data_IF_939364276510
#
_entry.id   IF_939364276510
#
_cell.length_a   1.000
_cell.length_b   1.000
_cell.length_c   1.000
_cell.angle_alpha   90.00
_cell.angle_beta   90.00
_cell.angle_gamma   90.00
#
_symmetry.space_group_name_H-M   'P 1'
#
loop_
_entity.id
_entity.type
_entity.pdbx_description
1 polymer ?
#
# COMPACT_ATOMS: atom_id res chain seq x y z
N UNK A 1 -23.06 -8.02 -19.10
CA UNK A 1 -22.51 -7.89 -17.61
C UNK A 1 -22.76 -9.51 -16.98
N UNK A 2 -21.31 -9.34 -16.50
CA UNK A 2 -21.04 -10.51 -15.55
C UNK A 2 -20.39 -10.17 -13.94
N UNK A 3 -21.28 -10.68 -12.90
CA UNK A 3 -20.87 -10.15 -11.85
C UNK A 3 -20.44 -11.27 -10.95
N UNK A 4 -20.60 -12.64 -11.55
CA UNK A 4 -19.94 -14.10 -11.01
C UNK A 4 -18.53 -14.15 -11.39
N UNK A 5 -18.01 -13.99 -11.98
CA UNK A 5 -16.18 -14.03 -13.21
C UNK A 5 -15.49 -13.02 -11.63
N UNK A 6 -14.70 -13.49 -11.31
CA UNK A 6 -13.51 -12.85 -10.68
C UNK A 6 -12.32 -13.05 -11.28
N UNK A 7 -11.40 -12.53 -10.96
CA UNK A 7 -9.62 -12.49 -11.70
C UNK A 7 -9.15 -13.45 -10.58
N UNK A 8 -8.16 -14.20 -11.02
CA UNK A 8 -6.97 -15.22 -9.74
C UNK A 8 -8.36 -16.02 -8.95
N UNK A 9 -7.71 -15.57 -7.27
CA UNK A 9 -8.54 -16.09 -6.55
C UNK A 9 -9.79 -15.22 -5.81
N UNK A 10 -10.48 -14.04 -6.44
CA UNK A 10 -11.12 -13.14 -5.82
C UNK A 10 -12.50 -13.82 -6.63
N UNK A 11 -12.91 -14.22 -5.26
CA UNK A 11 -15.00 -15.17 -6.02
C UNK A 11 -15.77 -14.09 -5.43
N UNK A 12 -16.95 -14.08 -5.93
CA UNK A 12 -18.01 -13.35 -5.79
C UNK A 12 -18.74 -13.80 -4.45
N UNK A 13 -19.45 -13.06 -3.11
CA UNK A 13 -19.99 -13.88 -2.76
C UNK A 13 -21.58 -13.62 -2.54
N UNK A 14 -21.45 -12.19 -2.99
CA UNK A 14 -22.88 -11.82 -3.19
C UNK A 14 -22.98 -10.76 -5.02
N UNK A 15 -23.88 -10.86 -5.43
CA UNK A 15 -24.04 -9.92 -6.24
C UNK A 15 -25.92 -9.86 -6.65
N UNK A 16 -26.00 -8.90 -7.24
CA UNK A 16 -27.45 -8.43 -7.66
C UNK A 16 -27.25 -7.07 -8.97
N UNK A 17 -28.50 -7.34 -9.63
CA UNK A 17 -29.23 -5.95 -10.43
C UNK A 17 -29.72 -5.37 -9.95
N UNK A 18 -30.18 -4.17 -8.79
CA UNK A 18 -30.93 -3.98 -7.91
C UNK A 18 -31.79 -3.12 -8.75
N UNK A 19 -31.74 -2.35 -9.54
CA UNK A 19 -32.43 -1.31 -10.49
C UNK A 19 -31.93 -1.45 -12.04
N UNK A 20 -33.32 -1.66 -12.58
CA UNK A 20 -33.22 -1.53 -14.25
C UNK A 20 -34.23 -0.99 -14.85
N UNK A 21 -33.86 0.13 -15.70
CA UNK A 21 -34.48 1.05 -16.41
C UNK A 21 -34.64 1.12 -17.76
N UNK A 22 -34.94 1.71 -19.20
CA UNK A 22 -34.89 1.77 -20.07
C UNK A 22 -33.64 1.92 -20.51
N UNK A 23 -32.80 2.82 -19.72
CA UNK A 23 -31.68 3.82 -19.83
C UNK A 23 -30.55 3.79 -18.56
N UNK A 24 -31.02 2.84 -17.67
CA UNK A 24 -30.40 3.23 -16.84
C UNK A 24 -30.00 1.35 -16.28
N UNK A 25 -29.31 0.68 -14.90
CA UNK A 25 -29.02 -0.28 -14.66
C UNK A 25 -27.96 0.12 -12.85
N UNK A 26 -28.82 -0.60 -12.23
CA UNK A 26 -27.59 -0.46 -10.68
C UNK A 26 -27.44 -1.67 -9.91
N UNK A 27 -26.67 -1.98 -9.33
CA UNK A 27 -26.61 -2.79 -8.48
C UNK A 27 -25.17 -3.03 -7.81
N UNK A 28 -24.83 -4.13 -7.41
CA UNK A 28 -24.06 -4.21 -6.05
C UNK A 28 -22.81 -6.01 -7.05
N UNK A 29 -21.51 -5.99 -6.39
CA UNK A 29 -20.78 -7.34 -6.50
C UNK A 29 -19.77 -7.66 -4.66
N UNK A 30 -19.61 -7.70 -4.15
CA UNK A 30 -19.30 -8.37 -3.50
C UNK A 30 -18.48 -9.73 -3.21
N UNK A 31 -17.44 -9.60 -2.95
CA UNK A 31 -16.50 -10.74 -3.12
C UNK A 31 -15.59 -10.99 -1.98
N UNK A 32 -14.84 -11.77 -2.24
CA UNK A 32 -13.51 -12.34 -1.23
C UNK A 32 -12.63 -12.82 -2.46
N UNK A 33 -11.22 -12.00 -2.09
CA UNK A 33 -9.97 -12.41 -2.89
C UNK A 33 -8.63 -12.31 -1.51
N UNK A 34 -8.04 -11.36 -2.08
CA UNK A 34 -6.86 -11.17 -1.21
C UNK A 34 -7.34 -10.38 -0.84
N UNK A 35 -8.41 -9.15 -0.59
CA UNK A 35 -8.93 -8.36 0.62
C UNK A 35 -10.35 -9.40 0.99
N UNK A 36 -10.73 -9.34 2.00
CA UNK A 36 -11.53 -10.43 2.66
C UNK A 36 -12.91 -9.83 2.54
N UNK A 37 -13.18 -8.45 2.52
CA UNK A 37 -15.23 -8.41 2.17
C UNK A 37 -14.85 -7.25 1.34
N UNK A 38 -14.55 -7.08 -0.14
CA UNK A 38 -14.61 -6.07 -1.00
C UNK A 38 -16.04 -6.00 -1.43
N UNK A 39 -16.40 -4.27 -1.33
CA UNK A 39 -17.98 -4.11 -1.39
C UNK A 39 -17.98 -3.16 -2.56
N UNK A 40 -18.57 -3.46 -3.69
CA UNK A 40 -18.44 -2.79 -4.95
C UNK A 40 -20.11 -2.54 -5.80
N UNK A 41 -20.25 -1.25 -5.67
CA UNK A 41 -21.67 -0.92 -5.81
C UNK A 41 -21.46 -0.02 -7.56
N UNK A 42 -22.33 -0.19 -8.26
CA UNK A 42 -22.06 0.02 -9.74
C UNK A 42 -23.21 0.92 -10.01
N UNK A 43 -23.13 1.91 -10.73
CA UNK A 43 -24.13 2.63 -11.59
C UNK A 43 -24.04 2.72 -12.94
N UNK A 44 -24.94 2.29 -13.72
CA UNK A 44 -24.42 2.41 -15.16
C UNK A 44 -25.55 2.89 -15.94
N UNK A 45 -25.24 4.06 -17.13
CA UNK A 45 -26.26 4.78 -18.14
C UNK A 45 -26.28 4.30 -19.80
N UNK A 46 -26.99 4.35 -19.93
CA UNK A 46 -26.65 3.55 -21.62
C UNK A 46 -27.37 5.10 -22.25
N UNK A 47 -26.85 5.36 -23.47
CA UNK A 47 -26.71 6.48 -24.21
C UNK A 47 -28.21 6.19 -25.10
N UNK A 48 -29.10 5.29 -25.51
CA UNK A 48 -29.91 4.82 -25.84
C UNK A 48 -30.87 3.58 -25.06
N UNK A 49 -31.85 3.64 -25.31
CA UNK A 49 -33.28 2.03 -24.73
C UNK A 49 -31.97 1.43 -24.67
N UNK A 50 -32.20 0.50 -23.78
CA UNK A 50 -31.93 -1.17 -23.78
C UNK A 50 -33.04 -1.84 -23.28
N UNK A 51 -32.85 -3.29 -23.46
CA UNK A 51 -32.87 -4.36 -22.83
C UNK A 51 -32.29 -5.32 -21.95
N UNK A 52 -32.34 -5.85 -20.73
CA UNK A 52 -31.98 -6.59 -19.94
C UNK A 52 -32.15 -7.54 -19.62
N UNK A 53 -31.93 -9.04 -19.92
CA UNK A 53 -32.33 -10.19 -19.71
C UNK A 53 -30.96 -10.95 -19.07
N UNK A 54 -31.81 -11.95 -18.53
CA UNK A 54 -30.59 -12.37 -17.34
C UNK A 54 -30.41 -14.00 -18.48
N UNK A 55 -29.55 -14.18 -18.25
CA UNK A 55 -27.95 -15.47 -19.24
C UNK A 55 -28.09 -16.54 -18.14
N UNK A 56 -28.54 -16.59 -17.10
CA UNK A 56 -28.20 -17.79 -15.61
C UNK A 56 -27.49 -16.49 -14.90
N UNK A 57 -26.89 -17.73 -13.99
CA UNK A 57 -26.51 -16.89 -12.80
C UNK A 57 -25.38 -16.04 -12.82
N UNK A 58 -25.60 -14.87 -12.52
CA UNK A 58 -24.95 -13.25 -12.36
C UNK A 58 -24.65 -13.18 -13.42
N UNK A 59 -25.31 -13.26 -14.72
CA UNK A 59 -25.01 -12.90 -15.98
C UNK A 59 -26.28 -12.02 -16.42
N UNK A 60 -25.38 -10.95 -17.21
CA UNK A 60 -27.29 -10.08 -17.92
C UNK A 60 -26.93 -9.83 -19.62
N UNK A 61 -27.39 -10.47 -20.18
CA UNK A 61 -27.96 -9.62 -21.65
C UNK A 61 -28.15 -8.25 -21.71
N UNK A 62 -27.17 -7.48 -22.11
CA UNK A 62 -27.73 -6.06 -23.00
C UNK A 62 -27.87 -5.81 -24.28
N UNK A 63 -29.16 -5.39 -24.65
CA UNK A 63 -29.05 -5.19 -26.34
C UNK A 63 -29.74 -3.75 -26.51
N UNK A 64 -29.15 -3.03 -26.99
CA UNK A 64 -29.60 -1.67 -27.59
C UNK A 64 -30.80 -1.72 -27.91
N UNK A 65 -31.74 -0.95 -28.20
CA UNK A 65 -33.12 -0.84 -29.25
C UNK A 65 -32.79 -0.42 -30.27
N UNK A 66 -31.57 0.32 -31.11
CA UNK A 66 -31.33 0.49 -32.41
C UNK A 66 -29.66 0.15 -32.08
N UNK A 67 -29.43 -1.23 -33.26
CA UNK A 67 -28.53 -1.81 -33.26
C UNK A 67 -27.94 -1.23 -34.50
N UNK A 68 -28.30 0.20 -35.26
CA UNK A 68 -27.65 0.73 -35.91
C UNK A 68 -26.78 2.10 -35.54
N UNK A 69 -27.03 1.97 -34.29
CA UNK A 69 -26.22 3.35 -33.83
C UNK A 69 -25.40 2.34 -32.65
N UNK A 70 -23.78 3.43 -32.52
CA UNK A 70 -23.63 2.89 -31.23
C UNK A 70 -24.09 3.14 -29.99
N UNK A 71 -23.73 2.22 -29.17
CA UNK A 71 -24.20 2.08 -27.80
C UNK A 71 -23.19 2.57 -27.05
N UNK A 72 -23.22 3.85 -26.42
CA UNK A 72 -22.31 4.32 -24.93
C UNK A 72 -23.04 3.81 -24.35
N UNK A 73 -22.33 3.64 -22.86
CA UNK A 73 -21.83 3.12 -21.56
C UNK A 73 -20.94 3.97 -20.56
N UNK A 74 -21.79 4.64 -19.90
CA UNK A 74 -20.96 5.37 -18.99
C UNK A 74 -21.15 4.68 -17.21
N UNK A 75 -20.33 4.79 -16.47
CA UNK A 75 -20.56 3.74 -15.18
C UNK A 75 -19.82 4.32 -13.95
N UNK A 76 -20.29 4.63 -13.11
CA UNK A 76 -20.31 5.21 -11.83
C UNK A 76 -20.04 3.50 -11.01
N UNK A 77 -18.93 3.97 -9.90
CA UNK A 77 -18.78 3.05 -8.69
C UNK A 77 -18.83 3.54 -7.63
N UNK A 78 -18.70 2.76 -6.71
CA UNK A 78 -18.64 2.70 -5.11
C UNK A 78 -18.78 2.13 -4.51
N UNK A 79 -17.76 2.25 -2.81
CA UNK A 79 -17.60 1.06 -1.84
C UNK A 79 -18.86 1.52 -0.75
N UNK A 80 -19.68 2.42 -1.05
CA UNK A 80 -20.90 2.56 0.19
C UNK A 80 -22.16 2.48 -0.47
N UNK A 81 -22.60 2.85 -1.82
CA UNK A 81 -24.02 2.72 -2.66
C UNK A 81 -24.21 2.99 -3.94
N UNK A 82 -25.07 2.16 -4.54
CA UNK A 82 -25.31 2.18 -5.70
C UNK A 82 -26.00 3.84 -5.84
N UNK A 83 -26.69 4.95 -4.66
CA UNK A 83 -26.50 5.92 -5.15
C UNK A 83 -25.06 6.69 -5.06
N UNK A 84 -24.43 6.67 -4.33
CA UNK A 84 -22.93 7.05 -4.40
C UNK A 84 -22.25 7.01 -5.64
N UNK A 85 -22.48 5.75 -6.35
CA UNK A 85 -21.66 5.27 -7.97
C UNK A 85 -22.73 6.28 -8.59
N UNK A 86 -24.02 6.42 -8.85
CA UNK A 86 -24.48 7.54 -9.58
C UNK A 86 -24.11 9.14 -9.19
N UNK A 87 -24.11 8.73 -8.21
CA UNK A 87 -23.17 10.72 -7.78
C UNK A 87 -21.96 10.71 -8.33
N UNK A 88 -21.16 10.16 -8.31
CA UNK A 88 -19.96 9.75 -8.75
C UNK A 88 -19.51 10.11 -10.04
N UNK A 89 -20.61 9.35 -10.95
CA UNK A 89 -20.83 9.18 -12.52
C UNK A 89 -21.30 10.65 -12.73
N UNK A 90 -22.43 11.21 -12.84
CA UNK A 90 -23.14 12.04 -12.95
C UNK A 90 -22.27 13.89 -12.86
N UNK A 91 -21.21 13.54 -11.50
CA UNK A 91 -20.20 14.57 -11.51
C UNK A 91 -18.85 14.32 -12.15
N UNK A 92 -18.45 12.85 -12.53
CA UNK A 92 -17.19 13.04 -13.36
C UNK A 92 -17.40 12.95 -14.99
N UNK A 93 -18.70 12.33 -15.23
CA UNK A 93 -18.76 12.09 -16.49
C UNK A 93 -20.02 12.98 -17.09
N UNK A 94 -20.54 14.03 -16.80
CA UNK A 94 -21.95 14.63 -16.91
C UNK A 94 -22.73 14.48 -18.60
N UNK A 95 -22.06 14.12 -19.33
CA UNK A 95 -22.06 13.95 -20.76
C UNK A 95 -22.36 12.75 -21.53
N UNK A 96 -22.11 12.69 -22.39
CA UNK A 96 -21.98 11.28 -23.92
C UNK A 96 -21.05 11.53 -24.85
N UNK A 97 -20.57 12.94 -24.64
CA UNK A 97 -18.95 13.22 -25.99
C UNK A 97 -17.79 12.47 -25.04
N UNK A 98 -17.21 11.04 -25.88
CA UNK A 98 -16.55 10.14 -25.41
C UNK A 98 -15.20 10.98 -26.06
N UNK A 99 -15.13 12.13 -27.18
CA UNK A 99 -13.93 12.20 -27.51
C UNK A 99 -13.03 13.77 -26.33
N UNK A 100 -14.26 14.10 -25.46
CA UNK A 100 -14.02 15.18 -24.82
C UNK A 100 -13.46 14.46 -23.21
N UNK A 101 -14.15 13.29 -22.86
CA UNK A 101 -13.72 12.56 -21.60
C UNK A 101 -12.23 12.12 -22.14
N UNK A 102 -11.81 11.46 -23.65
CA UNK A 102 -10.20 11.45 -23.64
C UNK A 102 -9.39 12.51 -23.49
N UNK A 103 -9.94 13.46 -24.16
CA UNK A 103 -9.28 14.65 -24.46
C UNK A 103 -8.92 15.36 -22.87
N UNK A 104 -9.69 14.97 -21.70
CA UNK A 104 -9.64 15.29 -20.24
C UNK A 104 -8.71 14.46 -19.54
N UNK A 105 -9.05 13.30 -19.95
CA UNK A 105 -7.91 12.34 -19.67
C UNK A 105 -6.36 12.40 -20.02
N UNK A 106 -6.23 12.63 -20.98
CA UNK A 106 -4.99 13.06 -21.51
C UNK A 106 -4.21 14.41 -21.19
N UNK A 107 -5.54 15.54 -21.22
CA UNK A 107 -4.67 16.86 -19.93
C UNK A 107 -4.60 16.45 -18.31
N UNK A 108 -5.84 15.51 -18.22
CA UNK A 108 -4.96 15.22 -16.45
C UNK A 108 -3.78 14.75 -16.90
N UNK A 109 -3.25 13.63 -17.34
CA UNK A 109 -2.18 13.34 -17.33
C UNK A 109 -1.13 14.11 -17.91
N UNK A 110 -1.33 14.67 -18.59
CA UNK A 110 -0.14 15.95 -18.97
C UNK A 110 1.01 16.35 -17.82
N UNK A 111 -0.67 16.94 -17.27
CA UNK A 111 -0.32 17.73 -16.35
C UNK A 111 0.29 17.10 -14.96
N UNK A 112 -0.14 15.78 -14.29
CA UNK A 112 0.72 15.25 -13.50
C UNK A 112 2.25 15.01 -13.92
N UNK A 113 2.13 14.86 -15.11
CA UNK A 113 3.81 13.97 -16.09
C UNK A 113 4.66 15.39 -15.94
N UNK A 114 4.21 16.54 -16.34
CA UNK A 114 4.50 17.63 -16.52
C UNK A 114 5.41 18.22 -14.99
N UNK A 115 5.20 17.30 -14.68
CA UNK A 115 5.91 18.00 -12.60
C UNK A 115 7.12 17.85 -12.50
N UNK A 116 7.50 17.11 -13.55
CA UNK A 116 9.35 16.79 -14.29
C UNK A 116 9.18 17.42 -15.30
N UNK A 117 10.22 17.58 -15.48
CA UNK A 117 10.38 17.85 -17.35
C UNK A 117 12.24 17.73 -17.27
N UNK A 118 12.36 16.78 -17.96
CA UNK A 118 14.08 16.24 -18.54
C UNK A 118 14.32 16.82 -19.88
N UNK A 119 15.10 17.25 -20.08
CA UNK A 119 16.16 17.37 -21.16
C UNK A 119 16.69 16.77 -21.84
N UNK A 120 16.59 16.18 -22.55
CA UNK A 120 17.31 14.83 -23.36
C UNK A 120 17.02 14.75 -25.28
N UNK A 121 18.31 14.00 -25.53
CA UNK A 121 18.17 13.95 -26.55
C UNK A 121 17.99 12.23 -27.49
N UNK A 122 18.24 11.50 -26.33
CA UNK A 122 17.70 10.39 -26.54
C UNK A 122 16.26 10.31 -26.28
N UNK A 123 15.05 9.53 -27.20
CA UNK A 123 13.47 9.42 -26.97
C UNK A 123 13.61 8.31 -26.30
N UNK A 124 14.32 7.43 -26.48
CA UNK A 124 14.47 5.81 -25.54
C UNK A 124 14.35 6.61 -24.12
N UNK A 125 15.52 6.79 -23.80
CA UNK A 125 15.33 7.36 -22.20
C UNK A 125 13.98 8.15 -21.79
N UNK A 126 14.13 8.78 -22.41
CA UNK A 126 12.58 10.01 -22.12
C UNK A 126 11.65 9.16 -21.92
N UNK A 127 11.05 8.58 -23.02
CA UNK A 127 9.76 7.31 -23.17
C UNK A 127 10.23 6.30 -21.49
N UNK A 128 11.12 6.03 -21.14
CA UNK A 128 11.15 5.30 -20.05
C UNK A 128 10.69 6.07 -19.23
N UNK A 129 11.85 7.19 -18.69
CA UNK A 129 11.59 8.02 -17.71
C UNK A 129 9.75 8.50 -17.81
N UNK A 130 9.14 8.49 -18.87
CA UNK A 130 8.02 9.29 -18.35
C UNK A 130 6.52 8.07 -18.25
N UNK A 131 7.62 6.82 -18.97
CA UNK A 131 6.38 5.61 -18.51
C UNK A 131 7.01 5.08 -17.28
N UNK A 132 7.92 5.32 -16.23
CA UNK A 132 8.34 4.56 -14.47
C UNK A 132 7.43 5.94 -14.41
N UNK A 133 7.18 7.32 -14.30
CA UNK A 133 6.40 8.22 -14.06
C UNK A 133 4.78 7.68 -13.33
N UNK A 134 4.41 7.16 -14.81
CA UNK A 134 3.20 6.78 -15.07
C UNK A 134 2.97 6.16 -13.78
N UNK A 135 3.82 4.81 -13.92
CA UNK A 135 3.41 3.63 -13.41
C UNK A 135 3.76 4.09 -11.83
N UNK A 136 4.60 5.03 -11.53
CA UNK A 136 4.51 5.17 -9.61
C UNK A 136 3.23 6.10 -9.32
N UNK A 137 2.32 6.58 -10.06
CA UNK A 137 0.79 7.34 -10.44
C UNK A 137 -0.26 6.23 -10.23
N UNK A 138 -0.07 4.89 -10.60
CA UNK A 138 -1.10 3.68 -10.61
C UNK A 138 -1.82 3.48 -9.33
N UNK A 139 -1.46 3.98 -8.39
CA UNK A 139 -1.33 3.62 -7.06
C UNK A 139 -0.70 4.76 -5.66
N UNK A 140 -1.31 5.04 -5.10
CA UNK A 140 -2.36 4.51 -4.10
C UNK A 140 -4.04 4.89 -5.46
N UNK A 141 -4.70 4.08 -5.17
CA UNK A 141 -6.68 4.92 -5.73
C UNK A 141 -7.28 5.71 -5.17
N UNK A 142 -8.10 6.58 -5.62
CA UNK A 142 -9.01 6.96 -4.83
C UNK A 142 -9.62 6.19 -4.07
N UNK A 143 -10.27 6.16 -2.90
CA UNK A 143 -11.36 5.42 -1.96
C UNK A 143 -12.44 5.83 -1.30
N UNK A 144 -12.79 7.00 -1.93
CA UNK A 144 -13.93 8.04 -1.02
C UNK A 144 -14.54 8.63 -2.30
N UNK A 145 -16.21 8.87 -1.74
CA UNK A 145 -17.57 9.19 -2.70
C UNK A 145 -17.43 11.06 -3.06
N UNK A 146 -17.73 11.33 -4.00
CA UNK A 146 -17.36 13.18 -4.38
C UNK A 146 -18.43 13.46 -3.08
N UNK A 147 -19.04 12.90 -2.39
CA UNK A 147 -20.07 13.60 -1.28
C UNK A 147 -18.88 13.24 -0.06
N UNK A 148 -17.75 12.52 0.09
CA UNK A 148 -16.64 12.47 0.91
C UNK A 148 -17.34 11.56 1.68
N UNK A 149 -17.99 10.39 1.57
CA UNK A 149 -18.18 9.23 1.97
C UNK A 149 -17.29 8.25 1.64
N UNK A 150 -17.18 7.22 2.64
CA UNK A 150 -15.82 5.86 2.50
C UNK A 150 -16.46 4.76 3.31
N UNK A 151 -15.89 3.76 2.59
CA UNK A 151 -16.23 2.79 3.73
C UNK A 151 -14.06 2.50 4.74
N UNK A 152 -14.64 2.10 5.63
CA UNK A 152 -13.55 2.35 6.37
C UNK A 152 -12.93 1.20 6.51
N UNK A 153 -11.61 0.85 7.32
CA UNK A 153 -11.08 -0.71 7.37
C UNK A 153 -11.94 -1.34 8.79
N UNK A 154 -13.17 -0.72 9.38
CA UNK A 154 -13.79 -1.50 9.95
C UNK A 154 -14.96 -1.92 9.65
N UNK A 155 -14.80 -1.67 8.06
CA UNK A 155 -16.16 -2.23 7.40
C UNK A 155 -17.52 -1.37 7.40
N UNK A 156 -17.66 0.06 8.29
CA UNK A 156 -18.49 0.48 7.95
C UNK A 156 -18.27 2.13 7.25
N UNK A 157 -19.43 2.70 6.97
CA UNK A 157 -19.38 3.90 6.34
C UNK A 157 -18.97 5.13 7.02
N UNK A 158 -18.33 6.34 6.57
CA UNK A 158 -17.92 7.22 7.31
C UNK A 158 -17.55 8.15 6.26
N UNK A 159 -17.79 9.88 6.80
CA UNK A 159 -18.03 10.81 6.09
C UNK A 159 -16.68 11.24 6.65
N UNK A 160 -16.04 11.76 5.51
CA UNK A 160 -14.24 12.98 5.65
C UNK A 160 -15.02 13.59 4.69
N UNK A 161 -14.11 14.90 5.29
CA UNK A 161 -13.62 16.21 4.56
C UNK A 161 -11.93 16.28 3.85
N UNK A 162 -12.05 14.93 3.57
CA UNK A 162 -10.43 14.30 2.91
C UNK A 162 -10.66 13.28 1.48
N UNK A 163 -9.40 13.26 0.55
CA UNK A 163 -9.77 12.49 -0.06
C UNK A 163 -9.40 11.22 0.20
N UNK A 164 -9.83 10.24 0.74
CA UNK A 164 -9.51 8.70 1.22
C UNK A 164 -8.84 7.73 0.06
N UNK A 165 -8.00 7.13 0.82
CA UNK A 165 -7.33 6.12 -0.81
C UNK A 165 -6.80 4.83 0.15
N UNK A 166 -7.17 3.87 -0.91
CA UNK A 166 -6.71 2.56 -1.08
C UNK A 166 -5.81 2.05 -1.90
N UNK A 167 -5.64 0.97 -2.05
CA UNK A 167 -4.37 0.18 -3.17
C UNK A 167 -3.17 0.69 -2.37
N UNK A 168 -3.06 0.71 -0.92
CA UNK A 168 -1.76 0.68 -0.43
C UNK A 168 -0.68 0.01 -0.37
N UNK A 169 -0.15 -0.78 -1.01
CA UNK A 169 1.11 -1.52 -1.20
C UNK A 169 3.05 -1.32 -0.58
N UNK A 170 2.36 -0.92 0.50
CA UNK A 170 2.95 -0.18 1.78
C UNK A 170 4.73 -0.47 1.61
N UNK A 171 4.73 -1.67 1.89
CA UNK A 171 6.21 -2.23 1.27
C UNK A 171 6.66 -2.55 0.63
N UNK A 172 6.64 -2.41 -0.78
CA UNK A 172 7.12 -2.07 -1.78
C UNK A 172 7.23 -0.31 -1.97
N UNK A 173 6.51 0.66 -1.46
CA UNK A 173 6.37 2.01 -2.12
C UNK A 173 7.13 2.93 -0.83
N UNK A 174 7.23 2.15 0.19
CA UNK A 174 7.83 3.04 1.13
C UNK A 174 9.22 3.77 0.72
N UNK A 175 10.16 2.64 -0.21
CA UNK A 175 11.22 2.51 0.01
C UNK A 175 11.42 3.70 -1.28
N UNK A 176 11.06 3.81 -2.25
CA UNK A 176 11.37 5.05 -3.16
C UNK A 176 9.96 5.43 -3.50
N UNK A 177 8.84 5.25 -3.73
CA UNK A 177 7.89 6.17 -4.53
C UNK A 177 6.62 6.98 -3.08
N UNK A 178 6.78 6.71 -2.31
CA UNK A 178 6.21 7.57 -1.22
C UNK A 178 7.56 8.98 -1.32
N UNK A 179 8.79 8.64 -0.63
CA UNK A 179 9.73 9.82 -0.93
C UNK A 179 9.54 10.57 -1.59
N UNK A 180 9.35 10.05 -2.66
CA UNK A 180 8.90 10.72 -4.62
C UNK A 180 7.86 11.61 -4.10
N UNK A 181 6.93 10.95 -4.06
CA UNK A 181 5.42 11.82 -3.75
C UNK A 181 5.76 12.70 -2.70
N UNK A 182 6.27 12.49 -1.58
CA UNK A 182 6.55 13.89 -0.70
C UNK A 182 7.60 15.36 -1.96
N UNK A 183 8.15 14.59 -2.59
CA UNK A 183 8.65 15.90 -3.58
C UNK A 183 7.79 16.30 -4.56
N UNK A 184 6.99 15.58 -5.18
CA UNK A 184 6.17 15.75 -6.69
C UNK A 184 4.75 16.04 -6.56
N UNK A 185 4.06 14.85 -5.21
CA UNK A 185 3.12 14.88 -5.11
C UNK A 185 2.53 16.20 -3.91
N UNK A 186 2.64 16.92 -3.17
CA UNK A 186 2.50 16.89 -2.25
C UNK A 186 1.35 17.59 -1.53
N UNK A 187 0.51 17.67 -2.67
CA UNK A 187 -1.23 18.07 -2.76
C UNK A 187 -1.77 17.06 -2.09
N UNK A 188 -1.06 15.84 -2.56
CA UNK A 188 -2.36 14.38 -1.79
C UNK A 188 -1.38 14.57 -0.43
N UNK A 189 -0.46 14.62 -0.13
CA UNK A 189 0.15 14.53 1.39
C UNK A 189 -0.76 14.10 2.54
N UNK A 190 -1.67 16.17 2.78
CA UNK A 190 -2.73 15.94 3.85
C UNK A 190 -3.33 15.14 4.00
N UNK A 191 -4.18 14.55 2.86
CA UNK A 191 -5.00 13.35 3.10
C UNK A 191 -4.87 12.14 2.46
N UNK A 192 -3.75 11.72 2.38
CA UNK A 192 -2.73 10.54 2.77
C UNK A 192 -2.48 9.95 3.93
N UNK A 193 -1.85 11.00 4.67
CA UNK A 193 -2.19 10.96 6.29
C UNK A 193 -3.24 11.05 6.77
N UNK A 194 -4.37 11.14 6.56
CA UNK A 194 -5.53 11.52 7.18
C UNK A 194 -6.35 10.28 7.37
N UNK A 195 -5.63 9.44 5.82
CA UNK A 195 -6.82 8.37 5.49
C UNK A 195 -5.64 7.35 6.31
N UNK A 196 -4.15 6.92 6.47
CA UNK A 196 -3.51 6.63 6.94
C UNK A 196 -3.80 6.77 8.85
N UNK A 197 -4.37 7.34 9.22
CA UNK A 197 -4.22 7.80 10.60
C UNK A 197 -5.84 7.16 10.82
N UNK A 198 -6.78 7.19 10.02
CA UNK A 198 -7.98 7.26 10.37
C UNK A 198 -7.76 5.52 10.09
N UNK A 199 -7.57 4.81 9.44
CA UNK A 199 -7.19 3.48 9.32
C UNK A 199 -6.86 2.86 10.50
N UNK A 200 -5.68 3.47 11.20
CA UNK A 200 -5.31 3.55 12.47
C UNK A 200 -6.16 3.21 13.71
N UNK A 201 -6.82 4.08 13.28
CA UNK A 201 -8.54 4.88 14.37
C UNK A 201 -9.35 3.81 14.48
N UNK A 202 -9.77 2.75 12.88
CA UNK A 202 -10.42 2.00 12.79
C UNK A 202 -10.62 0.46 13.05
N UNK A 203 -8.78 0.20 12.98
CA UNK A 203 -8.60 -1.45 12.95
C UNK A 203 -7.34 -1.37 14.02
N UNK A 204 -6.76 0.01 15.11
CA UNK A 204 -5.86 -0.24 15.95
C UNK A 204 -4.37 -0.52 15.44
N UNK A 205 -3.77 -0.63 14.39
CA UNK A 205 -3.05 -0.59 13.38
C UNK A 205 -2.78 0.46 12.17
N UNK A 206 -1.38 1.19 11.57
CA UNK A 206 -1.28 1.72 10.43
C UNK A 206 -1.20 0.34 9.38
N UNK A 207 -1.83 0.82 8.41
CA UNK A 207 -1.42 0.02 7.06
C UNK A 207 -0.44 -0.50 6.05
N UNK A 208 -0.33 -2.15 6.42
CA UNK A 208 0.85 -2.68 5.31
C UNK A 208 0.59 -2.91 4.19
N UNK A 209 -0.69 -3.72 3.95
CA UNK A 209 -0.72 -3.40 2.87
C UNK A 209 -2.35 -3.67 2.21
N UNK A 210 -3.16 -2.63 2.58
CA UNK A 210 -4.59 -2.01 2.48
C UNK A 210 -4.91 -2.10 1.27
N UNK A 211 -6.46 -2.56 1.09
CA UNK A 211 -6.94 -2.88 -0.14
C UNK A 211 -8.57 -2.99 0.04
N UNK A 212 -9.04 -1.99 -0.53
CA UNK A 212 -10.80 -1.56 -0.81
C UNK A 212 -11.65 -1.95 0.46
N UNK A 213 -10.67 -0.83 1.50
CA UNK A 213 -11.25 -1.01 2.96
C UNK A 213 -10.71 -2.37 3.26
N UNK A 214 -9.56 -2.98 3.36
CA UNK A 214 -9.20 -4.30 4.38
C UNK A 214 -7.81 -4.13 4.43
N UNK A 215 -7.78 -4.39 5.60
CA UNK A 215 -6.14 -5.05 5.85
C UNK A 215 -5.82 -6.34 4.91
N UNK A 216 -5.09 -6.47 4.35
CA UNK A 216 -4.38 -8.21 3.95
C UNK A 216 -2.96 -8.84 4.46
N UNK A 217 -2.13 -7.27 5.92
CA UNK A 217 -1.39 -8.04 6.46
C UNK A 217 -0.16 -8.99 5.57
N UNK A 218 -0.33 -9.05 4.57
CA UNK A 218 0.55 -10.38 3.40
C UNK A 218 1.85 -10.21 3.56
N UNK A 219 2.53 -8.63 3.65
CA UNK A 219 3.80 -8.64 3.65
C UNK A 219 4.02 -8.50 4.96
N UNK A 220 5.72 -8.10 5.43
CA UNK A 220 6.86 -8.54 6.26
C UNK A 220 6.75 -6.72 6.59
N UNK A 221 6.95 -6.62 8.55
CA UNK A 221 7.29 -5.28 9.13
C UNK A 221 6.10 -4.30 8.96
N UNK A 222 6.10 -3.16 9.25
CA UNK A 222 5.37 -1.56 9.45
C UNK A 222 5.64 -0.53 8.23
N UNK A 223 5.36 -0.98 7.46
CA UNK A 223 5.60 0.22 5.93
C UNK A 223 4.92 1.40 6.47
N UNK A 224 4.12 1.49 6.99
CA UNK A 224 2.88 2.78 7.05
C UNK A 224 3.72 3.46 8.32
N UNK A 225 4.50 2.88 8.83
CA UNK A 225 5.09 4.27 9.89
C UNK A 225 6.15 4.75 9.20
N UNK A 226 7.01 4.26 8.27
CA UNK A 226 8.26 4.93 7.80
C UNK A 226 7.37 6.04 6.76
N UNK A 227 6.32 5.32 6.08
CA UNK A 227 5.55 6.32 5.48
C UNK A 227 4.77 8.00 5.99
N UNK A 228 4.11 7.06 6.92
CA UNK A 228 3.79 8.26 8.01
C UNK A 228 4.87 9.39 8.30
N UNK A 229 5.72 8.59 8.97
CA UNK A 229 7.01 9.38 9.91
C UNK A 229 7.60 10.17 8.90
N UNK A 230 8.15 10.45 7.27
CA UNK A 230 8.15 10.81 6.44
C UNK A 230 7.47 12.02 6.53
N UNK A 231 6.40 11.70 6.09
CA UNK A 231 5.24 13.10 6.15
C UNK A 231 5.08 14.20 7.11
N UNK A 232 5.10 13.21 8.53
CA UNK A 232 4.83 13.98 9.31
C UNK A 232 6.62 15.12 9.53
N UNK A 233 7.61 14.34 9.59
CA UNK A 233 8.80 14.89 9.37
C UNK A 233 8.98 15.94 8.35
N UNK A 234 8.15 16.06 7.44
CA UNK A 234 8.51 16.81 6.76
C UNK A 234 7.40 18.02 6.19
N UNK A 235 6.38 17.63 7.47
CA UNK A 235 5.68 19.05 7.83
C UNK A 235 3.92 18.92 6.65
N UNK A 236 4.09 17.79 6.36
CA UNK A 236 2.33 17.56 5.56
C UNK A 236 1.63 17.30 6.47
N UNK A 237 1.87 16.89 7.77
CA UNK A 237 0.78 15.89 8.35
C UNK A 237 0.16 17.53 9.64
N UNK A 238 -0.59 17.91 9.87
CA UNK A 238 -1.60 18.52 10.68
C UNK A 238 -1.63 18.28 12.28
N UNK A 239 -2.01 16.63 11.86
CA UNK A 239 -2.33 15.90 13.46
C UNK A 239 -1.38 15.31 14.04
N UNK A 240 -0.14 16.31 14.37
CA UNK A 240 0.79 15.21 14.40
C UNK A 240 1.34 14.23 15.66
N UNK A 241 0.58 15.11 16.92
CA UNK A 241 0.14 13.61 18.24
C UNK A 241 -0.78 12.73 17.50
N UNK A 242 -1.67 12.58 16.71
CA UNK A 242 -2.31 11.59 16.21
C UNK A 242 -1.73 10.57 15.70
N UNK A 243 -0.87 11.44 14.78
CA UNK A 243 -0.16 10.31 14.08
C UNK A 243 1.15 9.75 14.78
N UNK A 244 1.65 10.46 15.53
CA UNK A 244 2.93 10.09 16.45
C UNK A 244 2.22 8.69 17.66
N UNK A 245 1.27 9.39 17.79
CA UNK A 245 -0.07 7.72 18.65
C UNK A 245 -0.27 6.85 17.36
N UNK A 246 -0.43 6.67 16.56
CA UNK A 246 -0.83 5.63 15.52
C UNK A 246 0.70 5.11 14.60
N UNK A 247 1.49 5.79 15.19
CA UNK A 247 3.40 5.41 14.98
C UNK A 247 3.50 4.18 16.24
N UNK A 248 3.37 4.72 17.38
CA UNK A 248 4.07 4.06 18.22
C UNK A 248 3.06 3.13 18.46
N UNK A 249 1.86 3.34 18.43
CA UNK A 249 0.74 2.40 18.94
C UNK A 249 1.14 0.48 17.57
N UNK A 250 1.43 1.13 16.64
CA UNK A 250 1.81 -0.15 15.70
C UNK A 250 2.95 -0.40 15.64
N UNK A 251 4.16 0.27 16.10
CA UNK A 251 5.30 -0.50 16.82
C UNK A 251 5.17 -1.07 17.85
N UNK A 252 4.17 -1.13 18.62
CA UNK A 252 4.11 -1.49 19.95
C UNK A 252 2.89 -2.70 19.99
N UNK A 253 2.58 -3.55 19.21
CA UNK A 253 1.77 -4.24 19.12
C UNK A 253 2.39 -5.56 19.25
N UNK A 254 1.90 -6.60 19.71
CA UNK A 254 2.06 -8.40 20.63
C UNK A 254 2.20 -8.89 19.53
N UNK A 255 1.53 -8.53 18.20
CA UNK A 255 1.05 -9.82 17.11
C UNK A 255 1.92 -9.50 16.04
N UNK A 256 2.51 -10.11 15.28
CA UNK A 256 3.57 -10.25 13.77
C UNK A 256 4.88 -10.40 14.53
N UNK A 257 5.37 -11.09 15.45
CA UNK A 257 6.36 -11.32 16.00
C UNK A 257 7.10 -9.85 16.31
N UNK A 258 5.94 -9.08 16.92
CA UNK A 258 6.48 -7.70 17.96
C UNK A 258 6.84 -7.91 19.32
N UNK A 259 5.58 -8.91 19.50
CA UNK A 259 6.07 -9.52 20.80
C UNK A 259 7.29 -10.00 21.61
N UNK A 260 7.71 -11.23 20.37
CA UNK A 260 9.17 -11.83 20.21
C UNK A 260 10.55 -10.47 20.59
N UNK A 261 10.15 -9.47 19.26
CA UNK A 261 11.02 -8.14 19.56
C UNK A 261 11.33 -7.97 20.70
N UNK A 262 10.48 -7.73 21.46
CA UNK A 262 10.50 -7.07 23.03
C UNK A 262 10.95 -7.99 23.64
N UNK A 263 10.86 -9.13 23.91
CA UNK A 263 11.09 -9.93 25.01
C UNK A 263 12.62 -10.57 24.40
N UNK A 264 12.92 -10.75 23.58
CA UNK A 264 14.38 -11.03 22.82
C UNK A 264 15.37 -10.38 22.56
N UNK A 265 14.61 -8.92 22.31
CA UNK A 265 15.12 -7.28 21.20
C UNK A 265 15.47 -8.16 19.70
N UNK A 266 15.14 -9.37 19.31
CA UNK A 266 15.36 -9.33 18.12
C UNK A 266 13.98 -10.86 17.66
N UNK A 267 14.23 -11.47 16.72
CA UNK A 267 12.93 -12.27 16.36
C UNK A 267 13.68 -14.31 16.46
N UNK A 268 13.58 -14.68 17.75
CA UNK A 268 14.22 -16.11 17.16
C UNK A 268 13.45 -17.13 16.29
N UNK A 269 14.21 -17.78 15.27
CA UNK A 269 13.40 -18.13 14.33
C UNK A 269 13.07 -19.62 14.49
N UNK A 270 13.17 -19.68 15.44
CA UNK A 270 12.40 -21.04 16.76
C UNK A 270 11.45 -20.86 17.26
N UNK A 271 10.93 -19.67 17.91
CA UNK A 271 10.03 -19.29 18.01
C UNK A 271 8.63 -18.51 17.35
N UNK A 272 9.46 -17.89 15.92
CA UNK A 272 8.50 -17.05 15.15
C UNK A 272 7.21 -18.00 14.28
N UNK A 273 6.54 -18.38 14.36
CA UNK A 273 5.21 -19.37 13.58
C UNK A 273 5.51 -19.16 11.91
N UNK A 274 5.38 -18.08 11.27
CA UNK A 274 5.39 -17.42 10.30
C UNK A 274 6.65 -17.11 9.44
N UNK A 275 7.79 -17.56 10.06
CA UNK A 275 9.04 -17.63 9.56
C UNK A 275 9.44 -15.95 9.09
N UNK A 276 10.42 -15.96 8.25
CA UNK A 276 10.73 -14.65 7.90
C UNK A 276 11.44 -13.90 8.76
N UNK A 277 12.33 -14.27 9.27
CA UNK A 277 12.45 -13.31 11.44
C UNK A 277 13.75 -12.40 10.90
N UNK A 278 15.05 -12.27 9.79
CA UNK A 278 15.49 -11.39 9.21
C UNK A 278 14.97 -10.86 8.52
N UNK A 279 13.83 -10.69 7.64
CA UNK A 279 13.18 -9.23 7.37
C UNK A 279 12.60 -8.66 7.93
N UNK A 280 11.73 -9.51 8.59
CA UNK A 280 10.62 -8.67 10.34
C UNK A 280 11.72 -8.15 10.65
N UNK A 281 12.35 -8.91 11.49
CA UNK A 281 13.33 -7.70 12.24
C UNK A 281 14.27 -6.41 11.98
N UNK A 282 14.84 -6.47 10.40
CA UNK A 282 14.99 -5.66 10.18
C UNK A 282 13.89 -4.17 9.30
N UNK A 283 12.96 -4.69 8.84
CA UNK A 283 11.70 -4.14 8.76
C UNK A 283 11.15 -2.91 9.75
N UNK A 284 11.50 -3.96 10.97
CA UNK A 284 11.05 -3.37 12.35
C UNK A 284 11.98 -2.54 13.08
N UNK A 285 13.48 -2.83 13.15
CA UNK A 285 14.55 -1.79 12.95
C UNK A 285 14.43 -0.38 12.23
N UNK A 286 14.11 -0.54 11.21
CA UNK A 286 13.79 0.63 10.31
C UNK A 286 12.44 1.38 10.74
N UNK A 287 11.57 0.87 11.02
CA UNK A 287 10.46 1.50 11.80
C UNK A 287 10.20 2.36 12.78
N UNK A 288 11.44 1.49 13.76
CA UNK A 288 11.33 2.22 15.15
C UNK A 288 12.45 3.34 14.90
N UNK A 289 13.52 3.42 14.18
CA UNK A 289 14.17 4.72 13.74
C UNK A 289 13.35 5.53 13.66
N UNK A 290 12.08 5.94 12.18
CA UNK A 290 11.59 6.24 12.13
C UNK A 290 10.54 7.06 13.33
N UNK A 291 10.25 6.27 14.03
CA UNK A 291 9.17 6.33 15.37
C UNK A 291 10.21 6.96 16.13
N UNK A 292 11.38 6.88 16.34
CA UNK A 292 12.01 7.59 17.19
C UNK A 292 12.93 9.38 16.82
N UNK A 293 12.60 9.27 16.23
CA UNK A 293 12.88 10.83 14.98
C UNK A 293 11.75 11.28 15.21
N UNK A 294 10.89 10.99 14.98
CA UNK A 294 9.11 11.99 15.36
C UNK A 294 9.58 12.08 16.69
N UNK A 295 9.49 11.31 17.62
CA UNK A 295 9.23 11.38 19.01
C UNK A 295 10.39 12.07 19.36
N UNK A 296 11.19 12.40 18.92
CA UNK A 296 12.36 13.37 19.18
C UNK A 296 12.17 14.72 19.05
N UNK A 297 11.64 15.00 17.66
CA UNK A 297 11.03 16.30 17.38
C UNK A 297 9.94 16.11 18.01
N UNK A 298 9.27 16.10 18.20
CA UNK A 298 7.98 16.19 19.23
C UNK A 298 8.06 16.32 20.96
N UNK A 299 9.11 16.15 21.26
CA UNK A 299 10.12 16.16 22.54
C UNK A 299 9.68 15.35 23.33
N UNK A 300 9.47 14.21 23.55
CA UNK A 300 9.43 12.70 23.28
C UNK A 300 10.77 11.84 23.75
N UNK A 301 11.52 12.60 25.02
CA UNK A 301 12.63 12.21 24.86
C UNK A 301 12.71 10.44 25.39
N UNK A 302 11.53 9.90 26.37
CA UNK A 302 11.78 8.81 26.79
C UNK A 302 11.60 7.77 25.65
N UNK A 303 10.52 7.69 24.68
CA UNK A 303 10.16 6.84 23.51
C UNK A 303 11.18 7.52 22.59
N UNK A 304 12.08 8.35 22.35
CA UNK A 304 12.90 8.64 21.10
C UNK A 304 14.18 7.59 21.64
N UNK A 305 14.60 7.64 23.25
CA UNK A 305 15.21 6.68 23.44
C UNK A 305 15.16 5.48 23.48
N UNK A 306 14.01 4.84 23.86
CA UNK A 306 13.34 3.61 23.64
C UNK A 306 13.47 3.29 22.37
N UNK A 307 12.62 3.39 21.42
CA UNK A 307 12.64 3.37 19.79
C UNK A 307 13.99 3.05 19.41
N UNK A 308 15.10 4.20 19.76
CA UNK A 308 16.39 4.45 19.06
C UNK A 308 17.11 3.19 19.50
N UNK A 309 16.72 3.05 20.37
CA UNK A 309 18.13 1.60 21.36
C UNK A 309 16.95 0.60 20.53
N UNK A 310 15.47 0.65 20.36
CA UNK A 310 15.06 -0.87 19.56
C UNK A 310 15.19 -1.00 18.11
N UNK A 311 15.49 0.14 17.23
CA UNK A 311 16.43 0.30 16.06
C UNK A 311 17.64 -0.22 16.01
N UNK A 312 18.13 -0.16 16.58
CA UNK A 312 19.70 -1.31 16.43
C UNK A 312 19.74 -2.84 16.81
N UNK A 313 18.58 -2.86 16.58
CA UNK A 313 18.14 -4.61 16.55
C UNK A 313 18.28 -5.29 15.44
N UNK A 314 18.56 -4.98 14.40
CA UNK A 314 19.70 -5.46 13.08
C UNK A 314 20.49 -6.06 13.69
N UNK A 315 21.79 -5.13 14.54
CA UNK A 315 22.93 -5.62 14.60
C UNK A 315 23.02 -7.28 15.31
N UNK A 316 21.84 -7.89 15.53
CA UNK A 316 21.91 -9.10 16.32
C UNK A 316 21.96 -10.30 15.07
N UNK A 317 20.94 -9.74 13.73
CA UNK A 317 21.15 -10.77 12.86
C UNK A 317 22.41 -10.60 12.23
N UNK A 318 23.61 -10.27 12.28
CA UNK A 318 24.55 -10.02 11.60
C UNK A 318 25.61 -10.54 12.06
N UNK A 319 25.96 -11.56 11.04
CA UNK A 319 27.32 -12.78 11.39
C UNK A 319 28.28 -12.10 10.77
N UNK A 320 29.46 -12.18 11.97
CA UNK A 320 30.86 -11.78 11.24
C UNK A 320 31.66 -12.55 10.61
N UNK A 321 31.52 -13.91 10.36
CA UNK A 321 31.97 -14.82 9.50
C UNK A 321 31.89 -15.07 8.62
N UNK A 322 30.17 -15.02 7.79
CA UNK A 322 30.13 -14.73 6.80
C UNK A 322 29.65 -13.41 6.06
N UNK A 323 29.33 -12.41 6.85
CA UNK A 323 29.50 -11.20 6.70
C UNK A 323 28.15 -11.28 6.27
N UNK A 324 26.62 -11.94 6.68
CA UNK A 324 25.53 -11.66 6.36
C UNK A 324 24.50 -11.34 7.10
N UNK A 325 23.56 -11.13 7.27
CA UNK A 325 22.20 -11.25 8.15
C UNK A 325 21.52 -12.10 8.12
N UNK A 326 21.51 -13.13 8.81
CA UNK A 326 21.19 -14.48 9.61
C UNK A 326 20.10 -14.47 10.40
N UNK A 327 19.03 -15.61 10.30
CA UNK A 327 18.22 -16.34 11.55
C UNK A 327 19.01 -16.44 12.76
N UNK A 328 18.62 -15.75 13.38
CA UNK A 328 19.10 -16.22 14.79
C UNK A 328 18.17 -17.44 15.80
N UNK A 329 18.56 -18.39 16.83
CA UNK A 329 17.73 -19.09 17.64
C UNK A 329 17.34 -18.52 18.58
N UNK A 330 16.41 -18.70 19.31
CA UNK A 330 16.20 -18.33 20.97
C UNK A 330 17.57 -18.27 21.77
N UNK A 331 18.29 -19.63 21.54
CA UNK A 331 19.70 -20.04 22.42
C UNK A 331 20.44 -18.83 21.78
N UNK A 332 20.76 -17.82 21.09
CA UNK A 332 21.98 -17.11 20.82
C UNK A 332 22.20 -17.91 19.23
N UNK A 333 22.59 -18.54 18.62
CA UNK A 333 22.80 -19.38 17.63
C UNK A 333 22.08 -19.07 16.06
N UNK A 334 23.23 -18.87 15.53
CA UNK A 334 22.65 -18.51 13.90
C UNK A 334 22.12 -20.15 13.28
N UNK A 335 21.27 -19.61 12.16
CA UNK A 335 20.25 -21.09 11.59
C UNK A 335 21.79 -21.91 10.90
N UNK A 336 21.86 -23.18 10.85
CA UNK A 336 22.50 -24.14 10.41
C UNK A 336 21.76 -25.11 9.84
N UNK A 337 21.62 -26.00 8.67
CA UNK A 337 22.63 -24.90 7.44
C UNK A 337 22.47 -24.11 7.14
N UNK A 338 23.30 -22.87 6.59
CA UNK A 338 23.26 -21.60 5.76
C UNK A 338 23.62 -21.46 4.09
N UNK A 339 22.76 -21.20 3.21
CA UNK A 339 23.12 -21.02 1.95
C UNK A 339 22.87 -19.66 1.72
N UNK A 340 23.61 -18.25 1.48
CA UNK A 340 23.24 -17.28 1.44
C UNK A 340 22.33 -16.88 0.31
N UNK A 341 22.04 -17.51 -1.13
CA UNK A 341 21.35 -17.94 -1.91
C UNK A 341 19.81 -18.22 -1.82
N UNK A 342 19.62 -19.08 -0.84
CA UNK A 342 18.15 -19.71 -0.29
C UNK A 342 17.32 -18.49 -0.28
N UNK A 343 15.77 -18.75 -0.68
CA UNK A 343 15.17 -17.57 -0.99
C UNK A 343 14.16 -18.39 -1.47
N UNK A 344 13.76 -19.73 -0.63
CA UNK A 344 12.71 -20.00 -0.37
C UNK A 344 11.54 -19.53 0.34
N UNK A 345 10.15 -19.25 -0.65
CA UNK A 345 9.01 -18.12 0.14
C UNK A 345 8.39 -18.56 0.83
N UNK A 346 8.43 -17.87 2.23
CA UNK A 346 7.62 -18.12 3.21
C UNK A 346 8.15 -19.22 4.33
N UNK A 347 9.58 -19.83 3.97
CA UNK A 347 10.36 -21.15 4.54
C UNK A 347 11.19 -20.90 4.53
N UNK A 348 11.90 -19.68 4.82
CA UNK A 348 13.12 -19.29 5.67
C UNK A 348 13.33 -18.28 6.04
N UNK A 349 14.21 -17.23 6.51
CA UNK A 349 14.39 -16.19 7.28
C UNK A 349 14.46 -15.05 6.30
N UNK A 350 14.21 -15.12 4.98
CA UNK A 350 13.79 -13.93 4.30
C UNK A 350 12.67 -13.46 3.40
N UNK A 351 12.11 -12.09 2.94
CA UNK A 351 10.87 -12.42 2.44
C UNK A 351 10.86 -12.09 0.90
N UNK A 352 10.84 -13.02 -0.16
CA UNK A 352 10.74 -12.52 -1.42
C UNK A 352 12.32 -12.18 -2.12
N UNK A 353 13.59 -12.67 -1.41
CA UNK A 353 14.65 -12.36 -1.60
C UNK A 353 15.44 -13.45 -0.48
N UNK A 354 16.59 -13.44 -0.85
CA UNK A 354 18.39 -13.48 -0.07
C UNK A 354 18.97 -13.06 1.16
N UNK A 355 19.47 -13.74 1.43
CA UNK A 355 20.57 -12.95 2.28
C UNK A 355 21.64 -11.89 1.50
N UNK A 356 21.56 -11.90 0.73
CA UNK A 356 22.77 -10.91 -0.45
C UNK A 356 21.85 -9.92 -0.52
N UNK A 357 20.64 -9.67 -0.59
CA UNK A 357 19.42 -8.62 -0.60
C UNK A 357 19.49 -7.93 1.01
N UNK A 358 18.74 -8.93 1.76
CA UNK A 358 18.70 -8.68 3.22
C UNK A 358 19.27 -7.70 4.01
N UNK A 359 21.57 -8.20 3.68
CA UNK A 359 22.06 -7.80 4.04
C UNK A 359 22.41 -6.37 4.20
N UNK A 360 21.68 -5.77 3.26
CA UNK A 360 21.39 -4.07 2.98
C UNK A 360 20.69 -3.36 3.34
N UNK A 361 19.96 -3.77 3.94
CA UNK A 361 18.02 -3.25 4.42
C UNK A 361 18.84 -2.57 6.01
N UNK A 362 19.42 -2.08 6.05
CA UNK A 362 19.86 -1.00 7.43
C UNK A 362 20.04 0.54 6.73
N UNK A 363 19.01 1.00 5.86
CA UNK A 363 19.47 2.53 5.67
C UNK A 363 19.11 3.49 6.75
N UNK A 364 17.86 3.13 7.62
CA UNK A 364 18.35 3.99 8.88
C UNK A 364 19.87 4.27 9.57
N UNK A 365 20.75 3.33 9.13
CA UNK A 365 21.98 3.38 10.25
C UNK A 365 23.32 2.89 9.54
N UNK A 366 23.51 3.48 8.25
CA UNK A 366 24.71 2.76 7.25
C UNK A 366 26.02 2.55 7.94
N UNK A 367 26.11 3.65 9.36
CA UNK A 367 27.52 3.62 9.80
C UNK A 367 27.73 2.80 10.83
N UNK A 368 26.21 2.47 11.34
CA UNK A 368 26.55 1.22 12.13
C UNK A 368 27.15 -0.10 11.50
N UNK A 369 25.93 -0.28 10.47
CA UNK A 369 25.95 -0.85 9.66
C UNK A 369 27.71 -1.51 8.90
N UNK A 370 28.56 -0.30 8.27
CA UNK A 370 29.82 -0.10 7.72
C UNK A 370 30.61 -0.68 9.11
N UNK A 371 30.53 -0.44 10.45
CA UNK A 371 31.28 -0.66 11.73
C UNK A 371 30.79 -2.51 12.24
N UNK A 372 29.94 -3.06 11.98
CA UNK A 372 29.36 -4.57 12.03
C UNK A 372 30.63 -5.27 10.61
N UNK A 373 30.61 -4.87 9.90
CA UNK A 373 31.61 -5.25 8.83
C UNK A 373 33.24 -5.10 9.01
N UNK A 374 33.01 -3.89 9.97
CA UNK A 374 34.76 -3.85 10.84
C UNK A 374 35.50 -2.26 10.42
N UNK A 375 35.30 -2.17 8.94
CA UNK A 375 35.69 -1.18 8.73
C UNK A 375 34.65 -0.61 6.94
N UNK A 376 35.53 0.63 6.44
CA UNK A 376 34.72 0.92 5.16
C UNK A 376 35.29 0.17 3.87
N UNK A 377 36.55 -0.06 3.90
CA UNK A 377 36.73 -1.38 2.91
C UNK A 377 36.02 -2.20 2.62
N UNK A 378 35.86 -2.62 3.88
CA UNK A 378 35.23 -4.58 3.96
C UNK A 378 33.79 -4.59 3.50
N UNK A 379 33.11 -3.23 3.95
CA UNK A 379 31.80 -2.82 3.55
C UNK A 379 31.85 -2.47 2.17
N UNK A 380 32.47 -2.10 1.27
CA UNK A 380 32.61 -1.50 -0.11
C UNK A 380 33.14 -2.55 -0.86
N UNK A 381 33.81 -3.58 -0.54
CA UNK A 381 34.22 -4.98 -1.26
C UNK A 381 33.33 -6.02 -1.02
N UNK A 382 32.18 -5.88 -0.01
CA UNK A 382 31.16 -7.08 0.11
C UNK A 382 30.08 -6.49 -0.95
N UNK A 383 29.90 -4.88 -1.04
CA UNK A 383 29.12 -4.26 -1.79
C UNK A 383 29.00 -4.73 -3.09
N UNK A 384 30.52 -4.50 -3.47
CA UNK A 384 31.09 -4.41 -4.62
C UNK A 384 30.54 -6.07 -5.22
N UNK A 385 30.58 -6.46 -4.68
CA UNK A 385 30.32 -8.41 -4.75
C UNK A 385 28.92 -9.03 -4.58
N UNK A 386 27.69 -7.87 -4.82
CA UNK A 386 26.46 -8.30 -4.84
C UNK A 386 26.21 -7.80 -6.32
#
# INVERSE_FOLDING_TARGET
LDLKQGIGWDAAKEYNVDKITSTTMAGHRFSKGWANDQKAFFFAEFSQPVTVKPLGTGRWLITAADVTKPLLVKTGMSAVSAENAKQNLQKEIPGWDFRQVVADADEAWNKELAKVNIETNDSVSRRIFYTAMYHSMTAPSVFSDINGQYRGADGKVHDGNFTNYTTLSLWDTYRAAHPLMTMIHTDMLPDMASTFINIYRQQGQLPVWHLMGNETNCMVGNPGIPVLADMVLKGYVKDKEGAYEALKQSALREDRGLGLLKKYGYLPYDKEKTKETVAKGLEYALADACVAKVARMLGKKEDAKYFEKRSKSYSKYFDKETGFMRGIGSDGKFRTPFDPFSAEHRDDDYTEGNAWQYTWLVPHDVHGLVKLFGNEQKFVTKLDSL
#
